data_IF_902766280262
#
_entry.id   IF_902766280262
#
_cell.length_a   1.000
_cell.length_b   1.000
_cell.length_c   1.000
_cell.angle_alpha   90.00
_cell.angle_beta   90.00
_cell.angle_gamma   90.00
#
_symmetry.space_group_name_H-M   'P 1'
#
loop_
_entity.id
_entity.type
_entity.pdbx_description
1 polymer ?
#
# COMPACT_ATOMS: atom_id res chain seq x y z
N UNK A 1 -26.22 2.19 18.77
CA UNK A 1 -25.34 2.24 17.89
C UNK A 1 -25.67 2.77 16.39
N UNK A 2 -25.29 4.36 15.83
CA UNK A 2 -25.37 4.55 14.96
C UNK A 2 -23.97 4.95 14.55
N UNK A 3 -24.35 5.05 12.81
CA UNK A 3 -22.40 5.16 11.90
C UNK A 3 -22.70 6.05 10.95
N UNK A 4 -22.42 7.05 10.88
CA UNK A 4 -22.73 8.24 9.90
C UNK A 4 -21.24 8.07 9.19
N UNK A 5 -21.47 8.07 7.93
CA UNK A 5 -19.84 8.28 7.10
C UNK A 5 -20.52 9.43 6.07
N UNK A 6 -19.43 10.02 5.65
CA UNK A 6 -19.46 11.46 4.95
C UNK A 6 -18.09 11.67 4.26
N UNK A 7 -18.29 12.35 3.42
CA UNK A 7 -17.00 12.75 2.45
C UNK A 7 -16.24 14.16 3.02
N UNK A 8 -16.82 14.94 3.90
CA UNK A 8 -16.18 15.76 4.63
C UNK A 8 -16.68 16.30 5.87
N UNK A 9 -17.53 15.30 6.62
CA UNK A 9 -17.57 15.22 7.72
C UNK A 9 -19.41 16.37 8.06
N UNK A 10 -20.04 16.34 8.68
CA UNK A 10 -21.19 16.43 9.51
C UNK A 10 -21.66 18.56 9.39
N UNK A 11 -20.47 19.08 9.47
CA UNK A 11 -20.18 20.29 9.66
C UNK A 11 -20.38 21.17 8.82
N UNK A 12 -19.82 21.80 8.38
CA UNK A 12 -19.66 22.82 7.32
C UNK A 12 -19.29 22.19 5.71
N UNK A 13 -18.56 21.02 5.70
CA UNK A 13 -18.36 20.35 5.14
C UNK A 13 -19.62 19.35 4.56
N UNK A 14 -21.03 19.55 5.33
CA UNK A 14 -21.75 18.22 4.91
C UNK A 14 -23.00 18.39 3.35
N UNK A 15 -22.42 19.28 2.85
CA UNK A 15 -23.13 19.77 1.15
C UNK A 15 -22.06 19.33 0.24
N UNK A 16 -21.10 18.97 0.43
CA UNK A 16 -19.69 18.77 -0.54
C UNK A 16 -19.88 16.55 -1.04
N UNK A 17 -20.17 16.71 -1.72
CA UNK A 17 -19.86 15.57 -2.81
C UNK A 17 -18.91 14.82 -2.10
N UNK A 18 -19.23 13.62 -1.30
CA UNK A 18 -18.11 12.39 -1.01
C UNK A 18 -17.95 11.74 -1.93
N UNK A 19 -16.76 11.66 -2.83
CA UNK A 19 -16.27 10.39 -3.99
C UNK A 19 -14.78 10.33 -3.62
N UNK A 20 -14.40 9.12 -3.74
CA UNK A 20 -13.29 8.89 -3.55
C UNK A 20 -12.18 9.34 -3.84
N UNK A 21 -12.12 9.79 -5.73
CA UNK A 21 -11.24 10.65 -6.34
C UNK A 21 -10.87 11.82 -6.28
N UNK A 22 -12.21 12.61 -5.64
CA UNK A 22 -12.54 14.02 -5.45
C UNK A 22 -11.78 14.07 -4.08
N UNK A 23 -11.95 13.02 -2.77
CA UNK A 23 -10.90 13.10 -1.59
C UNK A 23 -9.97 13.04 -1.90
N UNK A 24 -9.45 12.14 -2.75
CA UNK A 24 -7.63 11.61 -3.07
C UNK A 24 -6.89 13.06 -3.85
N UNK A 25 -7.98 13.94 -4.38
CA UNK A 25 -7.19 15.36 -4.83
C UNK A 25 -7.18 16.20 -3.78
N UNK A 26 -8.60 16.64 -3.42
CA UNK A 26 -8.66 17.42 -2.24
C UNK A 26 -8.44 17.28 -0.71
N UNK A 27 -7.62 16.25 -0.73
CA UNK A 27 -6.88 15.37 0.49
C UNK A 27 -5.35 15.48 0.43
N UNK A 28 -4.93 15.82 -0.65
CA UNK A 28 -3.34 15.84 -0.93
C UNK A 28 -2.76 14.73 -1.16
N UNK A 29 -3.17 13.62 -1.37
CA UNK A 29 -2.91 12.18 -1.73
C UNK A 29 -2.37 12.32 -3.21
N UNK A 30 -3.13 12.62 -4.26
CA UNK A 30 -3.02 13.19 -5.09
C UNK A 30 -1.53 13.93 -5.48
N UNK A 31 -0.95 14.98 -4.67
CA UNK A 31 0.25 15.84 -4.67
C UNK A 31 1.73 15.27 -4.15
N UNK A 32 1.09 13.94 -3.45
CA UNK A 32 2.78 13.03 -3.41
C UNK A 32 2.40 11.99 -4.07
N UNK A 33 1.52 11.61 -5.20
CA UNK A 33 1.31 10.48 -5.93
C UNK A 33 1.45 10.73 -7.12
N UNK A 34 2.38 10.40 -8.19
CA UNK A 34 2.38 10.23 -9.56
C UNK A 34 3.96 10.19 -9.77
N UNK A 35 4.09 9.79 -11.26
CA UNK A 35 5.64 9.60 -11.80
C UNK A 35 6.08 10.44 -12.10
N UNK A 36 6.40 11.85 -11.61
CA UNK A 36 7.30 12.47 -11.45
C UNK A 36 6.36 13.97 -11.10
N UNK A 37 7.18 15.22 -10.48
CA UNK A 37 6.81 16.10 -10.08
C UNK A 37 5.66 16.89 -11.19
N UNK A 38 4.73 17.17 -10.59
CA UNK A 38 3.85 18.07 -11.75
C UNK A 38 2.82 16.66 -12.51
N UNK A 39 2.44 15.80 -12.22
CA UNK A 39 2.36 14.68 -12.96
C UNK A 39 1.17 13.95 -11.67
N UNK A 40 0.49 14.46 -11.08
CA UNK A 40 -0.30 14.36 -9.72
C UNK A 40 -1.78 12.97 -10.88
N UNK A 41 -1.40 11.54 -9.91
CA UNK A 41 -1.83 10.40 -10.07
C UNK A 41 -2.98 9.76 -9.16
N UNK A 42 -3.86 9.32 -9.41
CA UNK A 42 -4.80 8.68 -8.48
C UNK A 42 -4.65 7.46 -8.27
N UNK A 43 -4.59 6.82 -7.03
CA UNK A 43 -4.69 4.98 -6.82
C UNK A 43 -5.12 4.78 -7.40
N UNK A 44 -5.02 3.05 -7.99
CA UNK A 44 -6.31 2.30 -8.85
C UNK A 44 -7.33 2.01 -8.34
N UNK A 45 -7.23 2.33 -7.17
CA UNK A 45 -8.36 1.87 -6.51
C UNK A 45 -8.75 2.63 -5.93
N UNK A 46 -10.14 2.21 -5.21
CA UNK A 46 -11.16 3.41 -4.15
C UNK A 46 -10.43 3.30 -2.41
N UNK A 47 -9.56 3.92 -2.58
CA UNK A 47 -8.50 3.14 -1.16
C UNK A 47 -9.28 4.04 -0.44
N UNK A 48 -9.54 5.22 -0.47
CA UNK A 48 -10.31 6.07 0.56
C UNK A 48 -11.48 5.98 1.29
N UNK A 49 -12.30 5.18 0.30
CA UNK A 49 -13.81 4.79 0.84
C UNK A 49 -13.05 3.32 1.49
N UNK A 50 -12.25 2.38 1.05
CA UNK A 50 -12.19 1.16 2.06
C UNK A 50 -11.52 1.49 3.17
N UNK A 51 -10.57 2.22 3.16
CA UNK A 51 -9.80 3.01 4.73
C UNK A 51 -10.74 3.73 5.74
N UNK A 52 -11.74 4.64 4.93
CA UNK A 52 -13.10 4.83 5.74
C UNK A 52 -13.83 3.74 5.95
N UNK A 53 -14.31 2.87 5.57
CA UNK A 53 -15.36 1.88 5.91
C UNK A 53 -14.29 0.95 7.17
N UNK A 54 -12.64 0.93 6.67
CA UNK A 54 -12.14 0.03 7.99
C UNK A 54 -12.02 0.89 9.36
N UNK A 55 -11.98 2.33 9.43
CA UNK A 55 -12.33 2.78 10.11
C UNK A 55 -13.58 3.07 11.04
N UNK A 56 -14.61 3.21 9.99
CA UNK A 56 -15.96 3.02 10.86
C UNK A 56 -16.09 1.65 11.31
N UNK A 57 -15.88 0.80 10.79
CA UNK A 57 -15.72 -1.00 11.53
C UNK A 57 -15.02 -0.73 12.71
N UNK A 58 -13.75 0.18 12.96
CA UNK A 58 -12.99 0.00 14.43
C UNK A 58 -13.81 0.55 15.36
N UNK A 59 -14.35 1.69 14.62
CA UNK A 59 -15.41 2.66 15.53
C UNK A 59 -16.83 1.84 16.07
N UNK A 60 -17.48 1.13 15.38
CA UNK A 60 -18.70 0.27 15.34
C UNK A 60 -18.09 -0.85 16.58
N UNK A 61 -17.26 -1.39 16.09
CA UNK A 61 -16.32 -2.58 17.12
C UNK A 61 -16.24 -1.67 18.62
N UNK A 62 -15.82 -0.58 18.79
CA UNK A 62 -14.89 0.47 20.21
C UNK A 62 -16.36 0.89 20.90
N UNK A 63 -17.53 0.73 20.16
CA UNK A 63 -19.00 1.51 20.31
C UNK A 63 -19.37 0.28 21.21
N UNK A 64 -19.56 -1.03 20.50
CA UNK A 64 -20.09 -2.01 20.89
C UNK A 64 -19.38 -2.95 22.05
N UNK A 65 -18.20 -2.63 22.07
CA UNK A 65 -17.23 -3.03 23.22
C UNK A 65 -17.84 -2.49 24.53
N UNK A 66 -18.25 -1.11 23.92
CA UNK A 66 -18.79 0.09 25.39
C UNK A 66 -19.79 0.06 25.65
N UNK A 67 -20.73 -0.63 25.11
CA UNK A 67 -22.29 -0.47 24.97
C UNK A 67 -22.04 -2.05 25.85
N UNK A 68 -21.55 -2.99 25.49
CA UNK A 68 -21.41 -4.15 26.44
C UNK A 68 -21.38 -4.37 27.48
N UNK A 69 -20.27 -3.48 28.37
CA UNK A 69 -19.40 -2.72 29.22
C UNK A 69 -20.50 -2.08 30.25
N UNK A 70 -21.25 -0.89 29.71
CA UNK A 70 -21.92 0.24 30.25
C UNK A 70 -23.33 -0.10 30.33
N UNK A 71 -23.90 -0.75 29.02
CA UNK A 71 -25.54 -0.52 28.57
C UNK A 71 -25.47 0.31 27.79
N UNK A 72 -24.62 1.55 27.64
CA UNK A 72 -24.97 2.93 26.94
C UNK A 72 -24.58 2.96 25.27
N UNK A 73 -25.47 3.02 24.40
CA UNK A 73 -24.88 3.19 23.16
C UNK A 73 -24.34 4.62 22.61
N UNK A 74 -23.72 5.05 21.69
CA UNK A 74 -23.14 5.94 20.86
C UNK A 74 -23.17 6.29 19.31
N UNK A 75 -23.58 7.39 18.99
CA UNK A 75 -23.36 8.14 17.60
C UNK A 75 -21.62 7.97 17.30
N UNK A 76 -21.04 7.48 16.39
CA UNK A 76 -20.17 7.27 16.12
C UNK A 76 -20.16 8.34 14.29
N UNK A 77 -19.18 9.24 14.02
CA UNK A 77 -19.30 9.95 13.18
C UNK A 77 -17.84 9.82 12.06
N UNK A 78 -17.47 9.42 10.71
CA UNK A 78 -16.26 8.89 10.19
C UNK A 78 -16.28 9.73 9.19
N UNK A 79 -15.75 10.21 8.41
CA UNK A 79 -15.39 11.05 7.24
C UNK A 79 -14.18 10.91 6.09
N UNK A 80 -14.47 10.89 5.18
CA UNK A 80 -13.64 10.11 4.33
C UNK A 80 -12.14 10.93 4.22
N UNK A 81 -12.02 12.36 4.16
CA UNK A 81 -11.30 13.35 4.16
C UNK A 81 -10.20 12.81 5.56
N UNK A 82 -10.81 13.03 6.95
CA UNK A 82 -10.01 13.00 8.17
C UNK A 82 -9.38 11.41 7.89
N UNK A 83 -9.95 10.12 7.36
CA UNK A 83 -10.00 8.71 7.29
C UNK A 83 -8.34 9.01 5.96
N UNK A 84 -8.48 9.81 5.22
CA UNK A 84 -7.51 10.10 4.27
C UNK A 84 -6.20 10.71 4.96
N UNK A 85 -6.54 11.98 5.54
CA UNK A 85 -5.01 12.74 6.52
C UNK A 85 -4.05 11.58 7.39
N UNK A 86 -5.26 10.65 8.33
CA UNK A 86 -4.65 9.78 9.22
C UNK A 86 -4.07 8.65 8.57
N UNK A 87 -4.27 8.01 7.11
CA UNK A 87 -3.72 7.07 6.66
C UNK A 87 -2.44 7.89 5.57
N UNK A 88 -2.31 8.97 5.69
CA UNK A 88 -0.99 9.83 5.12
C UNK A 88 0.12 9.12 5.68
N UNK A 89 0.20 8.83 7.09
CA UNK A 89 1.36 8.06 8.15
C UNK A 89 2.55 9.50 8.13
N UNK A 90 3.65 9.03 7.11
CA UNK A 90 5.13 10.27 7.40
C UNK A 90 4.47 10.98 6.81
N UNK A 91 4.54 11.29 4.98
CA UNK A 91 3.57 12.59 4.59
C UNK A 91 3.02 13.57 5.64
N UNK A 92 2.25 12.94 6.46
CA UNK A 92 1.17 13.68 6.91
C UNK A 92 1.91 14.71 8.39
N UNK A 93 2.90 13.20 8.90
CA UNK A 93 3.85 14.15 10.10
C UNK A 93 5.04 14.64 9.57
N UNK A 94 5.27 14.69 8.32
CA UNK A 94 6.33 15.49 7.81
C UNK A 94 5.53 17.20 7.56
N UNK A 95 4.30 17.27 7.21
CA UNK A 95 3.81 18.52 7.31
C UNK A 95 3.45 19.48 8.68
N UNK A 96 2.92 18.18 9.62
CA UNK A 96 2.09 18.81 10.80
C UNK A 96 3.82 18.75 11.82
N UNK A 97 4.34 18.47 12.01
CA UNK A 97 5.71 18.11 12.94
C UNK A 97 6.54 18.67 12.27
N UNK A 98 6.90 18.55 10.78
CA UNK A 98 7.83 19.30 10.67
C UNK A 98 7.90 20.52 9.68
N UNK A 99 6.82 20.80 9.46
CA UNK A 99 6.32 21.78 8.01
C UNK A 99 6.82 22.06 6.84
N UNK A 100 7.22 20.44 6.70
CA UNK A 100 7.66 20.10 5.16
C UNK A 100 6.33 19.73 4.25
N UNK A 101 7.02 20.47 3.40
CA UNK A 101 5.44 20.30 2.45
C UNK A 101 6.06 19.14 1.50
N UNK A 102 5.18 18.05 1.52
CA UNK A 102 5.64 16.55 0.59
C UNK A 102 5.65 16.89 -0.84
N UNK A 103 6.07 16.40 -1.90
CA UNK A 103 5.92 16.39 -3.51
C UNK A 103 5.81 14.96 -4.03
N UNK A 104 5.96 14.78 -5.27
CA UNK A 104 6.00 13.66 -5.62
C UNK A 104 7.17 13.37 -6.11
N UNK A 105 7.56 11.95 -5.68
CA UNK A 105 8.72 11.45 -5.83
C UNK A 105 9.04 10.32 -6.69
N UNK A 106 7.53 9.99 -7.46
CA UNK A 106 7.33 8.71 -8.43
C UNK A 106 7.57 7.29 -7.54
N UNK A 107 8.52 6.19 -7.67
CA UNK A 107 8.55 5.55 -6.71
C UNK A 107 9.07 5.43 -5.57
N UNK A 108 10.40 6.53 -5.41
CA UNK A 108 10.99 6.68 -4.73
C UNK A 108 10.83 6.96 -2.90
N UNK A 109 11.26 6.29 -2.07
CA UNK A 109 10.98 6.68 -0.83
C UNK A 109 11.69 8.13 -0.43
N UNK A 110 11.11 9.21 0.46
CA UNK A 110 11.72 10.19 0.64
C UNK A 110 13.08 10.39 1.42
N UNK A 111 13.24 9.43 2.81
CA UNK A 111 14.09 9.12 3.36
C UNK A 111 15.05 7.99 3.43
N UNK A 112 14.53 6.94 2.86
CA UNK A 112 15.47 5.63 2.02
C UNK A 112 15.76 5.54 1.12
N UNK A 113 16.84 5.28 0.55
CA UNK A 113 18.15 4.98 -0.47
C UNK A 113 18.69 3.40 -0.63
N UNK A 114 18.66 2.59 -1.60
CA UNK A 114 17.83 2.58 -2.06
C UNK A 114 16.46 1.89 -2.16
N UNK A 115 15.47 2.64 -2.10
CA UNK A 115 13.28 1.98 -1.89
C UNK A 115 12.88 2.52 -2.97
N UNK A 116 12.96 2.33 -4.01
CA UNK A 116 12.39 2.51 -5.41
C UNK A 116 12.18 1.19 -6.62
N UNK A 117 11.62 1.85 -7.46
CA UNK A 117 11.20 0.30 -8.99
C UNK A 117 12.77 0.34 -9.60
N UNK A 118 13.06 -0.51 -10.11
CA UNK A 118 14.23 -0.56 -10.82
C UNK A 118 13.89 -1.49 -12.50
N UNK A 119 14.10 -0.71 -13.28
CA UNK A 119 14.03 -1.69 -14.72
C UNK A 119 15.40 -2.98 -15.42
N UNK A 120 14.26 -3.59 -15.41
CA UNK A 120 15.43 -5.17 -15.68
C UNK A 120 15.11 -5.06 -16.89
N UNK A 121 16.16 -6.38 -17.51
CA UNK A 121 15.91 -6.64 -19.36
C UNK A 121 14.65 -6.67 -19.80
N UNK A 122 13.64 -7.31 -18.76
CA UNK A 122 12.43 -7.93 -18.87
C UNK A 122 11.33 -7.11 -18.87
N UNK A 123 11.37 -6.73 -17.27
CA UNK A 123 9.72 -6.23 -16.50
C UNK A 123 10.49 -5.35 -15.04
N UNK A 124 9.98 -4.42 -14.71
CA UNK A 124 10.36 -3.67 -13.53
C UNK A 124 10.51 -4.71 -12.36
N UNK A 125 11.74 -4.61 -11.10
CA UNK A 125 11.34 -5.08 -10.13
C UNK A 125 11.58 -3.63 -8.95
N UNK A 126 10.74 -3.98 -7.72
CA UNK A 126 10.75 -3.24 -6.36
C UNK A 126 12.22 -4.01 -5.92
N UNK A 127 13.04 -2.82 -5.00
CA UNK A 127 13.93 -3.19 -4.72
C UNK A 127 14.06 -1.97 -3.19
N UNK A 128 13.61 -2.48 -1.99
CA UNK A 128 13.92 -2.29 -0.80
C UNK A 128 14.47 -2.43 0.88
N UNK A 129 15.81 -1.78 0.45
CA UNK A 129 16.50 -1.64 1.25
C UNK A 129 16.60 -0.49 2.50
N UNK A 130 16.47 -1.39 3.51
CA UNK A 130 16.37 -0.72 4.99
C UNK A 130 17.21 -0.03 5.51
N UNK A 131 18.49 -0.66 5.50
CA UNK A 131 19.77 -0.61 6.32
C UNK A 131 20.41 -1.11 5.88
N UNK A 132 22.21 -0.49 5.90
CA UNK A 132 23.67 -0.50 5.36
C UNK A 132 23.89 -2.01 4.94
N UNK A 133 23.70 -2.50 6.00
CA UNK A 133 23.43 -4.51 5.97
C UNK A 133 23.43 -5.11 4.42
N UNK A 134 22.12 -4.48 4.53
CA UNK A 134 21.14 -5.20 3.38
C UNK A 134 21.90 -4.36 2.08
N UNK A 135 22.30 -3.31 2.14
CA UNK A 135 23.01 -2.32 0.84
C UNK A 135 24.12 -3.02 0.34
N UNK A 136 25.30 -2.99 1.25
CA UNK A 136 26.28 -3.95 1.15
C UNK A 136 25.89 -5.42 0.28
N UNK A 137 24.93 -6.11 0.43
CA UNK A 137 24.67 -7.50 0.04
C UNK A 137 23.95 -7.04 -0.90
N UNK A 138 23.35 -6.06 -1.44
CA UNK A 138 22.89 -5.49 -2.82
C UNK A 138 23.54 -5.51 -3.45
N UNK A 139 24.59 -4.52 -3.49
CA UNK A 139 26.20 -4.60 -4.09
C UNK A 139 26.79 -5.58 -4.10
N UNK A 140 26.96 -6.36 -3.03
CA UNK A 140 27.54 -7.67 -3.72
C UNK A 140 26.89 -8.62 -4.69
N UNK A 141 25.36 -8.34 -4.59
CA UNK A 141 24.61 -9.57 -5.51
C UNK A 141 24.91 -8.84 -6.99
N UNK A 142 24.89 -7.68 -6.70
CA UNK A 142 24.59 -6.73 -8.59
C UNK A 142 26.57 -6.59 -8.85
N UNK A 143 27.61 -7.43 -8.35
CA UNK A 143 28.82 -7.46 -8.69
C UNK A 143 29.52 -5.93 -8.50
N UNK A 144 28.61 -5.03 -7.58
CA UNK A 144 29.32 -3.71 -7.09
C UNK A 144 30.07 -3.65 -6.00
N UNK A 145 30.66 -4.82 -5.40
CA UNK A 145 30.66 -4.76 -3.41
C UNK A 145 31.59 -2.80 -3.28
N UNK A 146 32.63 -2.92 -4.15
CA UNK A 146 33.17 -1.40 -4.02
C UNK A 146 32.08 -0.48 -3.86
N UNK A 147 31.27 -0.11 -4.06
CA UNK A 147 29.75 1.05 -3.88
C UNK A 147 29.51 1.27 -2.89
N UNK A 148 29.55 -0.46 -1.99
CA UNK A 148 28.96 -0.45 -0.60
C UNK A 148 29.98 0.34 0.61
N UNK A 149 31.37 0.95 0.05
CA UNK A 149 32.45 0.78 0.58
C UNK A 149 32.46 2.38 -0.02
N UNK A 150 32.69 3.25 -0.80
CA UNK A 150 32.54 4.59 -1.16
C UNK A 150 31.62 5.09 -0.26
N UNK A 151 32.47 6.59 -0.30
CA UNK A 151 31.69 7.39 1.44
C UNK A 151 30.35 7.90 0.67
N UNK A 152 30.54 8.29 -0.27
CA UNK A 152 28.76 8.92 -0.83
C UNK A 152 27.79 8.14 -0.63
N UNK A 153 28.29 6.38 -0.45
CA UNK A 153 27.19 5.55 -0.20
C UNK A 153 27.09 4.81 1.04
N UNK A 154 27.82 5.20 2.40
CA UNK A 154 28.05 4.40 3.02
C UNK A 154 27.37 4.09 3.69
N UNK A 155 26.27 5.34 4.26
CA UNK A 155 25.48 5.27 5.22
C UNK A 155 23.74 6.04 4.01
N UNK A 156 23.09 5.45 5.08
CA UNK A 156 21.37 6.06 4.12
C UNK A 156 21.38 7.12 4.18
N UNK A 157 21.80 8.17 4.77
CA UNK A 157 21.84 9.75 4.39
C UNK A 157 22.60 10.09 3.53
N UNK A 158 23.66 9.56 3.47
CA UNK A 158 24.65 10.05 2.08
C UNK A 158 24.26 9.10 0.79
N UNK A 159 23.72 7.81 0.62
CA UNK A 159 22.71 7.24 -0.10
C UNK A 159 21.81 8.36 -0.84
N UNK A 160 20.51 8.72 0.40
CA UNK A 160 20.12 10.02 0.05
C UNK A 160 19.96 10.64 -0.89
N UNK A 161 21.18 11.96 -0.19
CA UNK A 161 22.17 13.34 -0.43
C UNK A 161 22.21 12.57 -2.31
N UNK A 162 22.39 11.69 -2.35
CA UNK A 162 24.13 10.86 -3.60
C UNK A 162 22.70 9.93 -4.56
N UNK A 163 21.51 9.89 -4.48
CA UNK A 163 20.40 9.39 -4.93
C UNK A 163 20.62 8.94 -6.72
N UNK A 164 20.86 9.84 -7.30
CA UNK A 164 20.92 10.57 -8.53
C UNK A 164 22.05 9.61 -8.95
N UNK A 165 23.27 9.84 -8.55
CA UNK A 165 24.41 9.05 -9.45
C UNK A 165 24.67 7.57 -8.62
N UNK A 166 23.58 7.01 -7.16
CA UNK A 166 23.46 5.96 -6.84
C UNK A 166 22.57 5.03 -7.71
N UNK A 167 21.26 5.72 -8.45
CA UNK A 167 20.74 5.16 -9.07
C UNK A 167 21.31 4.70 -10.41
N UNK A 168 22.01 5.35 -11.27
CA UNK A 168 22.47 5.46 -12.42
C UNK A 168 23.14 3.82 -12.62
N UNK A 169 23.83 3.32 -11.25
CA UNK A 169 24.92 2.77 -11.16
C UNK A 169 24.21 1.36 -10.88
N UNK A 170 22.97 1.07 -9.95
CA UNK A 170 22.20 -0.07 -9.90
C UNK A 170 21.36 -0.17 -10.84
N UNK A 171 20.44 0.74 -11.95
CA UNK A 171 19.95 0.67 -12.96
C UNK A 171 21.18 -0.21 -14.66
N UNK A 172 21.76 0.14 -13.72
CA UNK A 172 22.75 -0.53 -15.34
C UNK A 172 23.18 -2.25 -14.62
N UNK A 173 23.21 -2.10 -13.66
CA UNK A 173 23.60 -3.72 -13.03
C UNK A 173 21.67 -4.56 -13.20
N UNK A 174 21.15 -4.02 -13.04
CA UNK A 174 19.84 -4.64 -12.94
C UNK A 174 19.02 -5.27 -14.60
N UNK A 175 19.61 -3.99 -15.76
CA UNK A 175 19.30 -4.51 -16.90
C UNK A 175 20.18 -5.61 -17.55
N UNK A 176 20.67 -6.42 -16.90
CA UNK A 176 22.10 -7.44 -17.06
C UNK A 176 20.52 -8.69 -16.83
N UNK A 177 19.91 -8.58 -15.93
CA UNK A 177 19.21 -9.94 -15.83
C UNK A 177 17.44 -9.63 -15.75
N UNK A 178 16.86 -10.46 -15.62
CA UNK A 178 15.32 -10.49 -15.55
C UNK A 178 14.78 -10.75 -14.41
N UNK A 179 13.42 -10.52 -13.88
CA UNK A 179 13.69 -9.82 -12.73
C UNK A 179 13.35 -10.72 -11.51
N UNK A 180 12.82 -11.84 -12.42
CA UNK A 180 12.25 -12.98 -11.43
C UNK A 180 14.00 -13.55 -11.49
N UNK A 181 14.86 -13.31 -11.93
CA UNK A 181 16.66 -14.14 -11.85
C UNK A 181 16.92 -13.31 -10.48
N UNK A 182 16.46 -11.65 -10.52
CA UNK A 182 17.10 -10.42 -9.49
C UNK A 182 16.24 -11.10 -8.39
N UNK A 183 14.81 -11.62 -8.60
CA UNK A 183 13.93 -11.64 -6.89
C UNK A 183 14.59 -12.95 -6.57
N UNK A 184 15.07 -13.86 -6.94
CA UNK A 184 15.70 -15.17 -5.94
C UNK A 184 16.41 -15.00 -5.85
N UNK A 185 17.64 -14.62 -6.86
CA UNK A 185 18.90 -13.95 -6.13
C UNK A 185 18.65 -12.96 -4.87
N UNK A 186 18.53 -11.76 -5.12
CA UNK A 186 18.29 -10.84 -3.72
C UNK A 186 17.60 -11.31 -2.63
N UNK A 187 16.59 -12.18 -2.36
CA UNK A 187 15.89 -12.73 -1.67
C UNK A 187 16.41 -13.65 -1.11
N UNK A 188 17.53 -14.29 -1.73
CA UNK A 188 18.15 -15.75 -0.76
C UNK A 188 19.30 -14.69 -0.21
N UNK A 189 19.97 -13.53 -0.53
CA UNK A 189 20.72 -12.96 0.28
C UNK A 189 19.97 -11.89 1.26
N UNK A 190 18.52 -12.28 1.27
CA UNK A 190 17.72 -11.27 2.42
C UNK A 190 17.54 -9.50 2.16
N UNK A 191 17.50 -9.62 0.93
CA UNK A 191 17.67 -8.48 0.47
C UNK A 191 16.18 -8.19 -0.09
N UNK A 192 14.99 -7.43 0.66
CA UNK A 192 13.56 -7.31 -0.32
C UNK A 192 13.47 -6.97 -1.21
N UNK A 193 12.94 -7.00 -2.22
CA UNK A 193 12.77 -7.33 -3.46
C UNK A 193 11.69 -7.95 -4.01
N UNK A 194 11.38 -7.28 -4.96
CA UNK A 194 10.02 -8.58 -5.79
C UNK A 194 9.00 -7.58 -7.39
N UNK A 195 9.01 -8.58 -8.34
CA UNK A 195 8.53 -8.24 -9.13
C UNK A 195 7.37 -7.48 -9.55
N UNK A 196 6.78 -6.13 -10.35
CA UNK A 196 5.73 -5.76 -10.13
C UNK A 196 4.62 -6.86 -11.01
N UNK A 197 4.10 -7.52 -10.21
CA UNK A 197 2.85 -7.93 -10.37
C UNK A 197 1.76 -7.66 -11.32
N UNK A 198 0.93 -8.36 -12.43
CA UNK A 198 -0.31 -8.02 -12.81
C UNK A 198 -1.23 -8.56 -11.19
N UNK A 199 -2.34 -8.31 -11.06
CA UNK A 199 -3.43 -9.18 -10.79
C UNK A 199 -3.38 -10.18 -10.99
N UNK A 200 -3.45 -11.29 -12.03
CA UNK A 200 -3.32 -12.39 -11.94
C UNK A 200 -2.25 -12.75 -11.76
N UNK A 201 -1.12 -13.18 -11.55
CA UNK A 201 -0.02 -13.02 -11.16
C UNK A 201 0.85 -13.10 -9.36
N UNK A 202 -0.27 -11.55 -9.13
CA UNK A 202 -0.65 -11.84 -7.74
C UNK A 202 -1.72 -13.10 -6.76
N UNK A 203 -2.79 -13.28 -7.45
CA UNK A 203 -3.13 -14.18 -7.01
C UNK A 203 -2.61 -15.72 -6.87
N UNK A 204 -1.96 -16.24 -8.48
CA UNK A 204 -0.75 -16.85 -8.28
C UNK A 204 0.07 -17.27 -6.86
N UNK A 205 0.52 -15.59 -6.94
CA UNK A 205 1.47 -15.74 -5.58
C UNK A 205 0.77 -16.09 -4.36
N UNK A 206 -0.67 -15.47 -4.19
CA UNK A 206 -0.86 -15.58 -2.82
C UNK A 206 -1.25 -17.46 -3.16
N UNK A 207 -1.81 -18.10 -4.11
CA UNK A 207 -2.32 -19.74 -4.04
C UNK A 207 -1.18 -20.38 -3.65
N UNK A 208 0.48 -20.23 -4.50
CA UNK A 208 1.52 -20.46 -4.29
C UNK A 208 1.81 -20.04 -2.75
N UNK A 209 1.68 -19.37 -1.97
CA UNK A 209 1.86 -19.52 -0.62
C UNK A 209 0.82 -19.69 0.66
N UNK A 210 -0.05 -20.64 -0.48
CA UNK A 210 -1.41 -21.38 0.61
C UNK A 210 -2.46 -20.39 1.58
N UNK A 211 -2.40 -19.04 1.06
CA UNK A 211 -3.31 -18.01 1.39
C UNK A 211 -4.83 -17.94 0.98
N UNK A 212 -5.17 -19.25 0.44
CA UNK A 212 -6.41 -19.54 -0.28
C UNK A 212 -7.07 -17.94 -0.75
N UNK A 213 -6.79 -16.92 -1.84
CA UNK A 213 -7.39 -15.80 -2.02
C UNK A 213 -8.86 -16.00 -2.56
N UNK A 214 -8.92 -16.97 -2.91
CA UNK A 214 -10.27 -17.16 -4.29
C UNK A 214 -11.26 -18.48 -2.99
N UNK A 215 -12.47 -17.90 -3.10
CA UNK A 215 -13.45 -19.03 -2.45
C UNK A 215 -14.66 -18.99 -3.44
N UNK A 216 -15.21 -20.12 -3.37
CA UNK A 216 -15.93 -20.54 -4.44
C UNK A 216 -17.26 -20.82 -3.36
N UNK A 217 -18.56 -19.94 -3.81
CA UNK A 217 -19.77 -20.03 -3.06
C UNK A 217 -20.79 -21.03 -4.09
N UNK A 218 -21.04 -21.99 -3.21
CA UNK A 218 -22.47 -22.83 -4.78
C UNK A 218 -23.82 -21.98 -4.38
N UNK A 219 -24.12 -21.63 -5.05
CA UNK A 219 -25.68 -21.20 -4.58
C UNK A 219 -26.39 -21.43 -6.13
N UNK A 220 -28.26 -22.30 -6.01
CA UNK A 220 -28.49 -22.71 -6.81
C UNK A 220 -28.13 -23.33 -8.18
N UNK A 221 -26.77 -23.85 -7.82
CA UNK A 221 -26.32 -24.65 -9.14
C UNK A 221 -24.99 -24.32 -9.75
N UNK A 222 -25.29 -22.68 -9.66
CA UNK A 222 -23.67 -21.99 -9.83
C UNK A 222 -23.01 -21.81 -8.86
N UNK A 223 -21.50 -22.38 -9.41
CA UNK A 223 -20.02 -21.54 -8.83
C UNK A 223 -19.80 -20.43 -9.09
N UNK A 224 -19.91 -19.23 -7.97
CA UNK A 224 -19.56 -17.93 -8.02
C UNK A 224 -18.30 -18.18 -7.18
N UNK A 225 -17.23 -17.34 -8.46
CA UNK A 225 -15.75 -17.39 -7.11
C UNK A 225 -15.93 -15.70 -6.62
N UNK A 226 -15.41 -15.41 -5.55
CA UNK A 226 -15.03 -14.52 -4.63
C UNK A 226 -13.83 -14.29 -4.11
N UNK A 227 -13.41 -12.78 -3.54
CA UNK A 227 -11.70 -12.84 -3.27
C UNK A 227 -12.28 -13.45 -1.55
N UNK A 228 -11.36 -14.18 -1.14
CA UNK A 228 -11.34 -14.42 0.20
C UNK A 228 -11.45 -13.45 1.44
N UNK A 229 -12.20 -13.43 2.53
CA UNK A 229 -11.67 -12.39 3.65
C UNK A 229 -10.42 -12.32 4.33
N UNK A 230 -9.30 -11.73 4.14
CA UNK A 230 -8.24 -11.60 4.75
C UNK A 230 -8.29 -12.12 6.36
N UNK A 231 -9.23 -11.92 7.00
CA UNK A 231 -9.29 -12.24 8.36
C UNK A 231 -9.40 -13.87 9.05
N UNK A 232 -8.53 -14.76 9.47
CA UNK A 232 -8.67 -16.04 10.37
C UNK A 232 -9.08 -15.80 11.53
N UNK A 233 -10.18 -16.52 11.62
CA UNK A 233 -10.55 -16.51 12.92
C UNK A 233 -9.89 -17.64 13.39
N UNK A 234 -9.55 -18.08 14.73
CA UNK A 234 -9.11 -19.57 15.13
C UNK A 234 -10.63 -19.72 15.88
N UNK A 235 -11.02 -19.77 16.08
CA UNK A 235 -12.26 -19.92 16.86
C UNK A 235 -13.94 -19.87 16.29
N UNK A 236 -13.66 -18.37 15.55
CA UNK A 236 -14.68 -18.24 14.95
C UNK A 236 -14.87 -18.12 13.14
N UNK A 237 -14.80 -19.19 12.36
CA UNK A 237 -14.03 -19.28 11.05
C UNK A 237 -14.82 -18.56 10.27
N UNK A 238 -15.20 -18.02 9.22
CA UNK A 238 -15.55 -17.10 8.75
C UNK A 238 -15.91 -18.19 7.68
N UNK A 239 -17.48 -17.68 7.31
CA UNK A 239 -18.76 -18.39 6.80
C UNK A 239 -19.30 -17.98 5.78
N UNK A 240 -18.84 -18.45 4.17
CA UNK A 240 -19.43 -17.93 3.34
C UNK A 240 -20.58 -18.88 2.74
N UNK A 241 -21.82 -18.12 3.04
CA UNK A 241 -23.24 -19.05 2.96
C UNK A 241 -23.80 -18.63 1.87
N UNK A 242 -23.75 -17.35 1.06
CA UNK A 242 -24.32 -16.49 0.39
C UNK A 242 -23.82 -15.87 -0.97
N UNK A 243 -23.95 -15.87 -1.83
CA UNK A 243 -23.35 -15.39 -3.43
C UNK A 243 -23.80 -13.96 -3.34
N UNK A 244 -23.23 -13.16 -3.72
CA UNK A 244 -24.21 -11.73 -4.61
C UNK A 244 -24.88 -12.05 -4.97
N UNK A 245 -25.93 -11.24 -5.27
CA UNK A 245 -27.25 -11.47 -6.32
C UNK A 245 -26.54 -11.20 -7.80
N UNK A 246 -27.41 -11.72 -8.43
CA UNK A 246 -27.37 -11.78 -10.13
C UNK A 246 -28.21 -10.74 -10.13
N UNK A 247 -27.97 -9.45 -11.08
CA UNK A 247 -28.16 -8.54 -11.87
C UNK A 247 -29.68 -8.53 -11.88
N UNK A 248 -30.43 -9.69 -12.30
CA UNK A 248 -31.98 -10.10 -12.67
C UNK A 248 -32.58 -10.62 -11.38
N UNK A 249 -32.47 -10.40 -10.47
CA UNK A 249 -32.86 -10.96 -8.91
C UNK A 249 -33.26 -9.94 -8.21
N UNK A 250 -34.82 -9.36 -8.39
CA UNK A 250 -35.28 -8.09 -7.62
C UNK A 250 -35.63 -8.44 -6.35
#
# INVERSE_FOLDING_TARGET
IYCSITGFGSGVGAAMPGYDLLVQAMGGLMSVTGPAPGEPTKVGVALVDVITGMHATIGLLAALNHRNVTGEGQEIEVNLLSSLLSAMVNQASSYVSGGVVPGILGNAHPSICPYEVYQTSDRPIVVAVGNDGQFAKLCQELEIPEVASDSKFATNPDRVANRIELNQLLVKQFLGNGADHWWKLLSNAGVPCGPINSISEAFALAESLELNPIITINQEGEERKQVANPITFSKTPVRYAVAPPSLDEE
#
